data_IF_254024234577
#
_entry.id   IF_254024234577
#
_cell.length_a   1.000
_cell.length_b   1.000
_cell.length_c   1.000
_cell.angle_alpha   90.00
_cell.angle_beta   90.00
_cell.angle_gamma   90.00
#
_symmetry.space_group_name_H-M   'P 1'
#
loop_
_entity.id
_entity.type
_entity.pdbx_description
1 polymer ?
#
# COMPACT_ATOMS: atom_id res chain seq x y z
N UNK A 1 -8.06 52.83 59.79
CA UNK A 1 -7.54 52.03 58.90
C UNK A 1 -7.84 50.67 57.71
N UNK A 2 -8.39 51.08 56.42
CA UNK A 2 -9.07 50.20 55.67
C UNK A 2 -9.04 50.55 54.16
N UNK A 3 -7.71 51.69 54.04
CA UNK A 3 -7.40 51.59 52.56
C UNK A 3 -6.60 50.27 52.33
N UNK A 4 -6.27 49.88 53.07
CA UNK A 4 -5.08 48.56 52.39
C UNK A 4 -6.13 47.56 51.80
N UNK A 5 -7.04 47.18 52.52
CA UNK A 5 -7.84 46.29 51.63
C UNK A 5 -8.33 46.37 50.94
N UNK A 6 -8.68 47.48 49.98
CA UNK A 6 -8.92 47.47 48.44
C UNK A 6 -7.58 47.04 47.89
N UNK A 7 -6.55 47.77 47.93
CA UNK A 7 -5.60 47.58 46.96
C UNK A 7 -5.34 45.51 47.22
N UNK A 8 -5.32 45.18 48.68
CA UNK A 8 -5.32 43.45 48.27
C UNK A 8 -6.53 42.89 47.49
N UNK A 9 -7.52 43.61 47.72
CA UNK A 9 -8.55 42.98 47.00
C UNK A 9 -8.67 43.09 45.66
N UNK A 10 -8.31 44.49 44.93
CA UNK A 10 -7.58 44.43 43.58
C UNK A 10 -6.71 43.68 42.90
N UNK A 11 -5.69 43.41 43.79
CA UNK A 11 -4.39 43.21 43.13
C UNK A 11 -4.84 41.42 43.35
N UNK A 12 -5.73 40.72 44.36
CA UNK A 12 -6.11 39.52 44.15
C UNK A 12 -7.17 39.54 42.89
N UNK A 13 -8.05 40.15 42.94
CA UNK A 13 -9.05 40.58 41.42
C UNK A 13 -8.57 40.18 40.36
N UNK A 14 -7.12 41.22 39.82
CA UNK A 14 -6.50 41.63 38.70
C UNK A 14 -6.13 39.93 38.48
N UNK A 15 -5.32 39.20 40.23
CA UNK A 15 -4.65 37.98 39.31
C UNK A 15 -5.66 36.80 39.23
N UNK A 16 -7.10 36.71 39.89
CA UNK A 16 -8.20 35.85 39.90
C UNK A 16 -8.59 36.07 37.71
N UNK A 17 -8.98 37.58 37.47
CA UNK A 17 -9.04 37.74 35.80
C UNK A 17 -7.86 37.49 35.09
N UNK A 18 -6.01 37.15 35.45
CA UNK A 18 -5.03 36.60 34.74
C UNK A 18 -5.47 35.11 34.83
N UNK A 19 -5.83 34.40 35.97
CA UNK A 19 -5.81 33.11 36.11
C UNK A 19 -6.59 32.53 34.97
N UNK A 20 -7.65 32.23 34.01
CA UNK A 20 -8.63 32.10 33.15
C UNK A 20 -7.27 31.75 31.95
N UNK A 21 -6.49 32.32 31.98
CA UNK A 21 -5.56 32.22 30.54
C UNK A 21 -4.01 31.00 31.09
N UNK A 22 -4.18 30.85 31.78
CA UNK A 22 -3.75 29.24 32.15
C UNK A 22 -3.86 28.16 31.85
N UNK A 23 -4.94 27.94 32.45
CA UNK A 23 -6.15 26.83 32.19
C UNK A 23 -6.85 26.69 30.78
N UNK A 24 -6.96 27.39 29.97
CA UNK A 24 -7.18 27.58 28.41
C UNK A 24 -6.14 26.87 27.47
N UNK A 25 -5.25 27.33 27.85
CA UNK A 25 -3.89 26.67 27.49
C UNK A 25 -3.40 25.20 27.59
N UNK A 26 -3.98 24.68 28.39
CA UNK A 26 -4.01 22.97 28.96
C UNK A 26 -4.83 22.84 28.49
N UNK A 27 -5.96 23.16 28.46
CA UNK A 27 -7.28 22.50 27.59
C UNK A 27 -7.42 22.50 26.12
N UNK A 28 -6.68 22.85 25.56
CA UNK A 28 -6.63 22.92 24.13
C UNK A 28 -5.19 22.01 23.66
N UNK A 29 -4.21 21.48 24.46
CA UNK A 29 -3.50 20.63 24.15
C UNK A 29 -3.92 19.49 24.69
N UNK A 30 -5.15 19.54 25.16
CA UNK A 30 -5.62 18.32 26.05
C UNK A 30 -6.68 17.80 25.09
N UNK A 31 -7.18 18.72 24.34
CA UNK A 31 -8.23 18.36 23.13
C UNK A 31 -7.77 18.57 21.89
N UNK A 32 -6.70 18.10 21.70
CA UNK A 32 -6.27 17.81 20.15
C UNK A 32 -5.74 16.11 20.14
N UNK A 33 -6.04 15.49 21.23
CA UNK A 33 -5.73 13.86 21.14
C UNK A 33 -7.55 13.37 20.17
N UNK A 34 -7.49 13.62 19.38
CA UNK A 34 -8.69 13.40 18.45
C UNK A 34 -8.63 11.99 19.25
N UNK A 35 -10.09 11.42 19.78
CA UNK A 35 -9.81 9.88 20.47
C UNK A 35 -9.01 8.89 19.40
N UNK A 36 -7.96 8.80 19.55
CA UNK A 36 -7.97 7.61 18.92
C UNK A 36 -9.01 5.92 18.96
N UNK A 37 -9.69 5.59 18.19
CA UNK A 37 -10.83 5.19 18.49
C UNK A 37 -9.89 3.65 19.18
N UNK A 38 -10.01 3.15 20.23
CA UNK A 38 -10.02 1.84 20.93
C UNK A 38 -10.52 0.67 20.41
N UNK A 39 -9.53 0.64 18.89
CA UNK A 39 -10.36 -0.57 18.68
C UNK A 39 -9.79 -1.40 18.73
N UNK A 40 -11.19 -2.31 19.59
CA UNK A 40 -11.15 -3.46 20.73
C UNK A 40 -9.70 -4.25 20.11
N UNK A 41 -8.60 -4.80 20.89
CA UNK A 41 -7.38 -5.23 21.07
C UNK A 41 -7.70 -6.86 19.81
N UNK A 42 -9.07 -7.07 19.61
CA UNK A 42 -8.92 -8.21 18.68
C UNK A 42 -8.89 -7.84 17.18
N UNK A 43 -9.70 -6.42 17.14
CA UNK A 43 -9.77 -5.86 15.50
C UNK A 43 -8.31 -5.64 15.14
N UNK A 44 -7.55 -5.06 15.99
CA UNK A 44 -6.18 -4.78 15.82
C UNK A 44 -5.08 -6.49 15.37
N UNK A 45 -5.98 -7.03 15.85
CA UNK A 45 -4.91 -8.41 16.16
C UNK A 45 -5.32 -9.28 14.58
N UNK A 46 -6.65 -9.09 14.45
CA UNK A 46 -7.51 -9.10 13.27
C UNK A 46 -6.82 -9.08 11.90
N UNK A 47 -6.84 -7.22 11.80
CA UNK A 47 -6.39 -6.41 10.67
C UNK A 47 -4.55 -6.94 10.67
N UNK A 48 -3.89 -7.46 11.56
CA UNK A 48 -2.28 -7.74 11.66
C UNK A 48 -2.22 -9.57 11.12
N UNK A 49 -3.73 -10.22 11.26
CA UNK A 49 -3.39 -11.44 10.89
C UNK A 49 -4.10 -11.97 9.11
N UNK A 50 -4.92 -10.63 8.84
CA UNK A 50 -5.52 -10.49 7.66
C UNK A 50 -3.99 -9.81 6.88
N UNK A 51 -3.57 -8.85 7.31
CA UNK A 51 -1.66 -8.25 6.55
C UNK A 51 -0.91 -9.81 6.37
N UNK A 52 -1.21 -10.45 7.16
CA UNK A 52 -0.29 -11.66 6.93
C UNK A 52 -0.95 -12.72 6.35
N UNK A 53 -1.87 -12.98 5.86
CA UNK A 53 -2.32 -13.39 4.94
C UNK A 53 -2.06 -13.29 3.76
N UNK A 54 -2.62 -11.79 3.53
CA UNK A 54 -2.64 -11.21 2.37
C UNK A 54 -0.99 -10.99 1.58
N UNK A 55 0.32 -10.38 2.41
CA UNK A 55 1.39 -11.23 2.43
C UNK A 55 1.34 -12.58 1.71
N UNK A 56 1.04 -13.74 2.39
CA UNK A 56 1.27 -14.96 2.19
C UNK A 56 1.03 -15.31 0.88
N UNK A 57 -0.22 -14.78 0.91
CA UNK A 57 -0.88 -14.97 -0.80
C UNK A 57 -0.09 -14.32 -1.84
N UNK A 58 0.42 -12.97 -1.12
CA UNK A 58 1.27 -12.62 -2.55
C UNK A 58 2.57 -13.03 -2.48
N UNK A 59 3.20 -13.51 -1.81
CA UNK A 59 4.21 -14.70 -1.60
C UNK A 59 4.34 -15.68 -2.56
N UNK A 60 2.82 -16.76 -2.47
CA UNK A 60 2.08 -18.08 -3.16
C UNK A 60 2.13 -17.55 -4.36
N UNK A 61 1.53 -16.12 -4.92
CA UNK A 61 1.11 -15.25 -6.38
C UNK A 61 2.91 -15.44 -6.80
N UNK A 62 3.57 -15.18 -6.08
CA UNK A 62 4.85 -14.24 -6.39
C UNK A 62 6.14 -15.60 -6.79
N UNK A 63 6.03 -16.52 -5.67
CA UNK A 63 7.01 -17.89 -6.18
C UNK A 63 5.83 -18.68 -7.40
N UNK A 64 4.90 -18.39 -7.81
CA UNK A 64 4.11 -19.22 -8.52
C UNK A 64 4.54 -18.67 -9.62
N UNK A 65 4.27 -17.46 -9.83
CA UNK A 65 4.21 -16.60 -11.17
C UNK A 65 5.75 -16.62 -11.42
N UNK A 66 6.56 -16.67 -10.35
CA UNK A 66 8.22 -16.37 -10.95
C UNK A 66 8.68 -18.44 -11.39
N UNK A 67 8.02 -19.17 -10.92
CA UNK A 67 8.17 -20.52 -11.62
C UNK A 67 7.36 -20.57 -13.18
N UNK A 68 6.01 -20.30 -13.12
CA UNK A 68 5.53 -20.31 -14.63
C UNK A 68 6.15 -19.57 -15.16
N UNK A 69 7.06 -17.88 -15.08
CA UNK A 69 7.66 -17.22 -16.14
C UNK A 69 9.12 -18.07 -16.31
N UNK A 70 9.56 -18.70 -15.73
CA UNK A 70 11.07 -19.82 -15.67
C UNK A 70 10.65 -20.66 -16.66
N UNK A 71 9.60 -21.32 -16.69
CA UNK A 71 8.87 -22.27 -17.72
C UNK A 71 8.54 -22.15 -18.76
N UNK A 72 7.91 -21.06 -18.84
CA UNK A 72 7.44 -19.77 -20.36
C UNK A 72 9.01 -19.39 -20.98
N UNK A 73 9.97 -19.06 -20.03
CA UNK A 73 10.87 -18.63 -20.87
C UNK A 73 11.73 -19.83 -21.10
N UNK A 74 11.85 -20.58 -20.85
CA UNK A 74 12.45 -22.04 -21.25
C UNK A 74 11.94 -22.64 -22.52
N UNK A 75 10.55 -22.98 -22.45
CA UNK A 75 9.54 -23.43 -23.09
C UNK A 75 10.33 -22.23 -24.65
N UNK A 76 10.42 -20.93 -24.76
CA UNK A 76 9.95 -20.26 -25.46
C UNK A 76 11.43 -20.25 -26.33
N UNK A 77 12.99 -20.51 -25.53
CA UNK A 77 13.86 -20.78 -25.89
C UNK A 77 14.13 -21.92 -26.67
N UNK A 78 13.48 -23.12 -26.08
CA UNK A 78 13.44 -24.58 -27.23
C UNK A 78 12.44 -24.48 -28.42
N UNK A 79 11.36 -23.12 -28.35
CA UNK A 79 10.66 -23.32 -29.22
C UNK A 79 11.25 -22.49 -30.19
N UNK A 80 12.48 -21.42 -29.97
CA UNK A 80 13.05 -20.75 -31.07
C UNK A 80 14.38 -21.51 -31.48
N UNK A 81 14.91 -22.82 -30.60
CA UNK A 81 15.61 -23.68 -31.41
C UNK A 81 14.98 -24.71 -32.35
N UNK A 82 13.97 -25.20 -31.94
CA UNK A 82 13.70 -25.56 -33.30
C UNK A 82 12.73 -25.28 -34.18
N UNK A 83 12.29 -23.93 -33.59
CA UNK A 83 11.85 -23.26 -34.81
C UNK A 83 10.36 -23.01 -35.10
N UNK A 84 9.50 -23.38 -34.05
CA UNK A 84 8.30 -23.45 -33.69
C UNK A 84 7.50 -22.46 -33.83
N UNK A 85 7.29 -21.18 -34.63
CA UNK A 85 6.56 -20.30 -34.51
C UNK A 85 5.25 -20.33 -33.88
N UNK A 86 4.70 -20.96 -33.96
CA UNK A 86 3.04 -21.27 -33.35
C UNK A 86 3.23 -21.73 -31.67
N UNK A 87 3.74 -22.28 -31.09
CA UNK A 87 4.73 -22.30 -29.86
C UNK A 87 5.48 -21.11 -29.30
N UNK A 88 6.35 -20.36 -30.06
CA UNK A 88 6.83 -19.43 -29.58
C UNK A 88 5.92 -18.37 -29.85
N UNK A 89 4.89 -18.03 -30.67
CA UNK A 89 3.95 -16.76 -30.16
C UNK A 89 3.04 -16.97 -28.60
N UNK A 90 2.97 -18.52 -28.59
CA UNK A 90 1.73 -19.39 -27.50
C UNK A 90 2.68 -18.97 -26.20
N UNK A 91 3.99 -19.29 -26.20
CA UNK A 91 4.78 -18.59 -25.13
C UNK A 91 4.99 -17.32 -25.03
N UNK A 92 5.01 -16.75 -25.36
CA UNK A 92 5.24 -15.25 -25.63
C UNK A 92 3.54 -14.64 -24.77
N UNK A 93 2.77 -15.08 -25.70
CA UNK A 93 1.18 -14.79 -25.01
C UNK A 93 1.22 -15.14 -23.46
N UNK A 94 1.54 -16.27 -23.27
CA UNK A 94 1.47 -17.04 -21.65
C UNK A 94 2.42 -16.03 -20.84
N UNK A 95 3.32 -15.29 -21.31
CA UNK A 95 4.23 -15.05 -20.41
C UNK A 95 3.82 -13.26 -19.97
N UNK A 96 2.45 -12.66 -21.84
CA UNK A 96 2.33 -11.58 -21.64
C UNK A 96 1.22 -11.88 -20.38
N UNK A 97 0.39 -13.13 -20.20
CA UNK A 97 -0.86 -13.24 -19.26
C UNK A 97 -0.54 -12.94 -17.94
N UNK A 98 1.03 -13.83 -17.53
CA UNK A 98 1.73 -13.64 -16.11
C UNK A 98 2.00 -12.43 -15.28
N UNK A 99 2.22 -11.43 -16.58
CA UNK A 99 2.57 -10.09 -16.29
C UNK A 99 1.02 -9.49 -15.76
N UNK A 100 0.17 -10.09 -15.99
CA UNK A 100 -1.29 -9.12 -16.71
C UNK A 100 -2.05 -9.60 -15.16
N UNK A 101 -1.49 -10.92 -14.69
CA UNK A 101 -1.56 -11.63 -13.58
C UNK A 101 -1.19 -10.33 -12.35
N UNK A 102 0.15 -10.25 -12.53
CA UNK A 102 0.79 -9.73 -11.41
C UNK A 102 0.80 -7.82 -11.81
N UNK A 103 -0.76 -7.54 -12.20
CA UNK A 103 -0.61 -6.34 -12.66
C UNK A 103 0.14 -5.61 -12.92
N UNK A 104 1.29 -5.93 -13.65
CA UNK A 104 2.37 -5.46 -14.26
C UNK A 104 1.93 -5.17 -15.96
N UNK A 105 0.70 -4.48 -16.18
CA UNK A 105 0.21 -4.30 -17.74
C UNK A 105 1.39 -3.69 -18.90
N UNK A 106 1.88 -3.20 -18.46
CA UNK A 106 3.12 -2.36 -19.57
C UNK A 106 4.19 -3.72 -19.90
N UNK A 107 4.43 -4.73 -19.11
CA UNK A 107 5.25 -6.08 -19.05
C UNK A 107 4.12 -6.77 -20.35
N UNK A 108 3.18 -6.92 -19.54
CA UNK A 108 2.29 -7.32 -20.36
C UNK A 108 1.83 -7.40 -21.74
N UNK A 109 1.73 -6.18 -22.01
CA UNK A 109 1.45 -5.32 -23.32
C UNK A 109 2.40 -5.37 -24.18
N UNK A 110 3.70 -5.63 -23.44
CA UNK A 110 5.13 -5.75 -24.77
C UNK A 110 4.78 -7.01 -25.21
N UNK A 111 4.99 -8.11 -24.34
CA UNK A 111 5.09 -9.82 -24.78
C UNK A 111 3.98 -9.66 -25.70
N UNK A 112 2.69 -9.04 -25.44
CA UNK A 112 1.62 -9.51 -26.60
C UNK A 112 1.51 -8.99 -27.55
N UNK A 113 2.30 -7.72 -27.40
CA UNK A 113 3.48 -7.35 -29.07
C UNK A 113 3.99 -7.73 -30.08
N UNK A 114 4.65 -8.23 -29.10
CA UNK A 114 6.14 -9.41 -29.53
C UNK A 114 5.35 -11.00 -30.84
N UNK A 115 4.03 -11.41 -29.51
CA UNK A 115 3.63 -12.29 -29.79
C UNK A 115 3.12 -12.14 -30.93
N UNK A 116 2.10 -10.95 -31.15
CA UNK A 116 1.33 -10.68 -32.39
C UNK A 116 2.37 -10.31 -33.37
N UNK A 117 3.42 -9.62 -33.31
CA UNK A 117 4.83 -9.27 -34.19
C UNK A 117 5.31 -10.72 -34.79
N UNK A 118 5.55 -11.90 -33.95
CA UNK A 118 6.30 -13.33 -34.50
C UNK A 118 5.34 -13.60 -35.72
N UNK A 119 4.23 -13.54 -35.11
CA UNK A 119 2.29 -14.42 -35.83
C UNK A 119 2.57 -13.56 -37.49
N UNK A 120 2.50 -12.45 -37.21
CA UNK A 120 2.59 -11.70 -38.19
C UNK A 120 3.68 -11.37 -39.67
N UNK A 121 4.66 -11.59 -39.03
CA UNK A 121 6.25 -11.80 -39.84
C UNK A 121 6.25 -13.23 -40.43
N UNK A 122 5.68 -14.21 -39.95
CA UNK A 122 6.26 -15.38 -40.54
C UNK A 122 4.24 -16.02 -41.10
N UNK A 123 3.53 -14.97 -41.75
CA UNK A 123 2.25 -15.18 -41.91
C UNK A 123 2.43 -14.98 -43.32
N UNK A 124 3.72 -14.66 -43.83
CA UNK A 124 4.05 -13.94 -45.28
C UNK A 124 4.73 -15.21 -45.41
#
# INVERSE_FOLDING_TARGET
MMKSFSRIYVLRLLAVLCLPCLELLSLTTSLSMAAMPVQSSNETRKAAADRLLQQREQQLDRSQFSAALQSFQTALKIYQEIGSRADEAMALTNIGAVYSSLRQYPQALNYHQQALTEILQHSQ
#
